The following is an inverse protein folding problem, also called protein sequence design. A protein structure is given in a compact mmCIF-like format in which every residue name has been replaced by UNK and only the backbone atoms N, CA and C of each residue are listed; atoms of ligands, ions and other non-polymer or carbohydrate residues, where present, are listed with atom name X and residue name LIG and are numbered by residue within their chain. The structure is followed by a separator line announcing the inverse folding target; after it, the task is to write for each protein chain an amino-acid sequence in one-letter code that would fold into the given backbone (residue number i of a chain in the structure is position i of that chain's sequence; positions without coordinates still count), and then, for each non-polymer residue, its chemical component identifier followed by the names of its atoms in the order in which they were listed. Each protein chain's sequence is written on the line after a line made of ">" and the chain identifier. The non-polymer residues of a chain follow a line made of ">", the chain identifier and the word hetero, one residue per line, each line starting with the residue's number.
data_IF_133482733860
#
_entry.id   IF_133482733860
#
_cell.length_a   1.000
_cell.length_b   1.000
_cell.length_c   1.000
_cell.angle_alpha   90.00
_cell.angle_beta   90.00
_cell.angle_gamma   90.00
#
_symmetry.space_group_name_H-M   'P 1'
#
loop_
_entity.id
_entity.type
_entity.pdbx_description
1 polymer ?
#
# COMPACT_ATOMS: atom_id res chain seq x y z
N UNK A 1 -6.43 11.58 3.99
CA UNK A 1 -6.73 10.32 2.91
C UNK A 1 -6.65 9.23 2.87
N UNK A 2 -6.97 8.29 1.99
CA UNK A 2 -7.21 6.63 2.00
C UNK A 2 -5.85 5.94 1.29
N UNK A 3 -6.05 4.73 1.61
CA UNK A 3 -5.00 4.08 1.72
C UNK A 3 -5.32 2.16 1.41
N UNK A 4 -5.77 2.36 0.33
CA UNK A 4 -6.25 1.08 -0.17
C UNK A 4 -5.15 -0.53 -0.99
N UNK A 5 -5.20 -1.43 0.11
CA UNK A 5 -4.43 -1.95 0.39
C UNK A 5 -3.07 -1.95 1.48
N UNK A 6 -2.88 -2.74 2.53
CA UNK A 6 -1.82 -2.10 3.44
C UNK A 6 -0.80 -3.58 3.38
N UNK A 7 -0.10 -3.74 2.58
CA UNK A 7 1.12 -4.44 2.38
C UNK A 7 2.47 -3.91 2.20
N UNK A 8 3.54 -4.19 1.72
CA UNK A 8 4.70 -3.45 1.60
C UNK A 8 4.67 -1.95 1.06
N UNK A 9 4.00 -1.62 -0.14
CA UNK A 9 3.51 -0.38 -0.24
C UNK A 9 2.77 0.78 0.65
N UNK A 10 1.81 -0.31 0.78
CA UNK A 10 0.72 0.53 1.61
C UNK A 10 1.30 0.87 3.39
N UNK A 11 2.05 0.42 3.71
CA UNK A 11 2.41 0.45 4.93
C UNK A 11 3.50 2.14 4.95
N UNK A 12 4.26 1.80 4.22
CA UNK A 12 5.08 2.84 3.90
C UNK A 12 4.30 3.84 3.31
N UNK A 13 3.56 3.78 2.27
CA UNK A 13 2.76 5.19 1.86
C UNK A 13 1.72 5.74 3.14
N UNK A 14 1.35 4.85 4.33
CA UNK A 14 0.55 5.47 5.81
C UNK A 14 1.86 6.43 5.84
N UNK A 15 3.45 5.77 6.96
CA UNK A 15 4.07 6.09 7.13
C UNK A 15 4.42 7.49 6.74
N UNK A 16 5.00 7.58 5.41
CA UNK A 16 5.41 9.02 4.79
C UNK A 16 4.18 9.78 4.70
N UNK A 17 2.98 9.39 4.25
CA UNK A 17 1.93 10.37 4.51
C UNK A 17 1.25 11.18 5.97
N UNK A 18 1.65 10.22 7.51
CA UNK A 18 1.29 10.48 8.52
C UNK A 18 2.37 11.88 8.58
N UNK A 19 3.49 11.29 8.35
CA UNK A 19 4.97 12.22 8.54
C UNK A 19 4.71 14.11 7.64
N UNK A 20 3.87 13.82 6.31
CA UNK A 20 3.28 14.38 5.62
C UNK A 20 2.14 15.21 5.99
N UNK A 21 1.60 14.97 7.79
CA UNK A 21 0.95 15.50 7.99
C UNK A 21 -0.50 15.33 7.73
N UNK A 22 -0.77 14.35 7.56
CA UNK A 22 -2.10 13.58 6.39
C UNK A 22 -2.63 12.82 7.55
N UNK A 23 -4.06 13.04 7.83
CA UNK A 23 -5.03 12.20 8.52
C UNK A 23 -5.49 11.18 7.74
N UNK A 24 -5.32 9.69 8.24
CA UNK A 24 -4.81 8.49 6.55
C UNK A 24 -5.89 7.42 7.79
N UNK A 25 -6.45 7.02 6.80
CA UNK A 25 -7.54 5.82 7.04
C UNK A 25 -7.35 4.90 5.89
N UNK A 26 -6.92 3.74 6.52
CA UNK A 26 -6.37 2.05 5.72
C UNK A 26 -7.34 1.65 5.68
N UNK A 27 -7.81 0.87 4.16
CA UNK A 27 -8.41 -0.20 3.74
C UNK A 27 -7.57 -1.17 3.75
N UNK A 28 -8.24 -2.26 4.29
CA UNK A 28 -7.07 -3.63 4.20
C UNK A 28 -8.63 -5.02 4.36
N UNK A 29 -8.37 -6.40 3.83
CA UNK A 29 -8.95 -7.38 3.23
C UNK A 29 -9.64 -7.74 4.83
N UNK A 30 -8.94 -7.85 5.89
CA UNK A 30 -9.33 -8.19 6.96
C UNK A 30 -8.29 -7.88 8.37
N UNK A 31 -8.67 -7.38 9.51
CA UNK A 31 -8.21 -6.73 10.40
C UNK A 31 -6.60 -7.20 11.24
N UNK A 32 -6.37 -8.48 10.60
CA UNK A 32 -4.83 -8.84 10.78
C UNK A 32 -3.73 -7.89 11.25
N UNK A 33 -3.49 -6.90 10.84
CA UNK A 33 -2.67 -5.79 10.42
C UNK A 33 -3.16 -4.22 11.35
N UNK A 34 -4.84 -4.22 11.85
CA UNK A 34 -5.15 -3.16 12.18
C UNK A 34 -4.04 -2.86 13.59
N UNK A 35 -3.95 -3.62 14.47
CA UNK A 35 -3.27 -2.70 15.60
C UNK A 35 -2.00 -2.26 14.83
N UNK A 36 -1.01 -2.36 13.96
CA UNK A 36 -0.07 -2.48 13.51
C UNK A 36 -0.16 -1.49 12.59
N UNK A 37 -1.12 -1.30 11.95
CA UNK A 37 -1.71 0.56 10.93
C UNK A 37 -2.12 1.50 12.18
N UNK A 38 -2.92 1.12 13.03
CA UNK A 38 -2.69 2.07 14.21
C UNK A 38 -1.40 2.69 14.77
N UNK A 39 -0.53 2.00 15.30
CA UNK A 39 0.57 1.86 15.54
C UNK A 39 1.18 3.00 14.87
N UNK A 40 1.20 2.95 13.35
CA UNK A 40 1.68 3.57 12.47
C UNK A 40 1.35 4.64 12.28
N UNK A 41 0.29 4.75 12.75
CA UNK A 41 -0.40 6.71 12.85
C UNK A 41 -1.47 6.70 11.56
N UNK A 42 -2.45 5.27 11.59
CA UNK A 42 -3.67 5.04 11.12
C UNK A 42 -4.43 6.11 12.06
N UNK A 43 -5.05 7.01 11.89
CA UNK A 43 -6.60 7.26 12.04
C UNK A 43 -7.76 6.52 12.48
N UNK A 44 -7.94 5.55 11.17
CA UNK A 44 -9.21 5.14 11.02
C UNK A 44 -8.39 3.50 10.51
N UNK A 45 -9.31 2.35 10.20
CA UNK A 45 -9.18 1.18 9.66
C UNK A 45 -10.25 0.43 9.28
N UNK A 46 -10.17 -0.01 7.54
CA UNK A 46 -11.49 -0.81 7.06
C UNK A 46 -11.41 -1.95 6.77
N UNK A 47 -12.09 -2.98 6.75
CA UNK A 47 -12.34 -4.28 6.16
C UNK A 47 -12.95 -4.11 5.07
N UNK A 48 -13.86 -3.26 4.81
CA UNK A 48 -15.07 -3.29 3.66
C UNK A 48 -15.27 -1.50 3.27
N UNK A 49 -15.12 -1.26 1.88
CA UNK A 49 -15.35 -0.16 1.38
C UNK A 49 -16.90 0.60 2.52
N UNK A 50 -17.73 -0.19 2.02
CA UNK A 50 -19.10 0.36 2.15
C UNK A 50 -18.89 0.44 4.04
N UNK A 51 -18.00 0.07 4.61
CA UNK A 51 -18.07 0.77 5.88
C UNK A 51 -17.48 1.99 6.37
N UNK A 52 -17.13 2.81 5.61
CA UNK A 52 -16.42 3.93 5.40
C UNK A 52 -17.27 5.14 4.88
N UNK A 53 -17.96 5.85 6.24
CA UNK A 53 -18.53 7.16 5.31
C UNK A 53 -17.66 8.95 5.20
N UNK A 54 -16.07 8.19 5.50
CA UNK A 54 -15.19 9.22 4.68
C UNK A 54 -14.85 9.69 3.31
N UNK A 55 -15.21 10.90 3.27
CA UNK A 55 -14.84 11.47 2.03
C UNK A 55 -13.09 11.75 1.88
N UNK A 56 -12.08 11.60 1.09
CA UNK A 56 -10.68 11.50 1.01
C UNK A 56 -10.32 12.55 -0.50
N UNK A 57 -9.04 13.58 -0.26
CA UNK A 57 -8.57 14.24 -1.56
C UNK A 57 -7.99 13.22 -2.64
N UNK A 58 -7.65 12.47 -1.48
CA UNK A 58 -6.16 11.09 -2.17
C UNK A 58 -6.63 9.78 -1.76
N UNK A 59 -6.79 8.82 -2.67
CA UNK A 59 -6.33 7.36 -2.23
C UNK A 59 -5.45 6.99 -2.67
N UNK A 60 -4.46 6.13 -2.25
CA UNK A 60 -3.25 5.39 -3.15
C UNK A 60 -3.50 3.83 -3.04
N UNK A 61 -4.20 3.34 -4.15
CA UNK A 61 -4.19 2.10 -4.40
C UNK A 61 -3.02 1.50 -4.77
N UNK A 62 -2.73 -0.27 -3.67
CA UNK A 62 -1.43 -0.76 -3.69
C UNK A 62 -1.81 -1.73 -3.64
N UNK A 63 -3.17 -2.09 -3.89
CA UNK A 63 -4.02 -3.28 -4.23
C UNK A 63 -3.60 -4.33 -5.47
N UNK A 64 -2.95 -5.68 -5.46
CA UNK A 64 -2.24 -6.11 -6.50
C UNK A 64 -2.89 -7.03 -7.07
N UNK A 65 -4.49 -7.28 -6.70
CA UNK A 65 -5.50 -8.40 -7.34
C UNK A 65 -6.86 -7.33 -7.67
N UNK A 66 -7.62 -8.06 -7.97
CA UNK A 66 -8.70 -7.26 -9.13
C UNK A 66 -9.78 -6.82 -7.76
N UNK A 67 -9.68 -5.88 -7.69
CA UNK A 67 -10.86 -5.02 -6.78
C UNK A 67 -11.82 -3.67 -7.48
N UNK A 68 -13.18 -3.47 -6.98
CA UNK A 68 -13.77 -2.65 -7.14
C UNK A 68 -13.26 -1.30 -6.97
N UNK A 69 -12.83 -0.50 -8.19
CA UNK A 69 -12.18 0.69 -8.23
C UNK A 69 -13.37 1.78 -8.04
N UNK A 70 -14.59 2.17 -8.23
CA UNK A 70 -15.74 2.76 -8.23
C UNK A 70 -16.11 3.04 -7.05
N UNK A 71 -16.12 1.78 -5.99
CA UNK A 71 -16.60 1.94 -4.84
C UNK A 71 -15.30 2.80 -4.15
N UNK A 72 -13.95 2.91 -4.21
CA UNK A 72 -13.55 3.90 -3.86
C UNK A 72 -13.03 5.13 -4.69
N UNK A 73 -13.64 5.30 -5.83
CA UNK A 73 -13.85 6.84 -6.31
C UNK A 73 -14.90 7.76 -5.79
N UNK A 74 -16.27 6.46 -5.18
CA UNK A 74 -17.40 6.80 -4.41
C UNK A 74 -16.70 7.87 -2.74
N UNK A 75 -15.46 7.24 -2.34
CA UNK A 75 -14.92 7.45 -1.46
C UNK A 75 -14.36 9.10 -1.81
N UNK A 76 -14.13 9.74 -2.86
CA UNK A 76 -13.34 10.99 -2.64
C UNK A 76 -14.29 11.68 -2.33
N UNK A 77 -13.96 13.63 -2.48
CA UNK A 77 -14.10 14.58 -2.25
C UNK A 77 -14.58 14.76 -3.54
N UNK A 78 -15.09 16.15 -3.89
CA UNK A 78 -14.94 16.97 -5.16
C UNK A 78 -13.25 17.23 -5.67
N UNK A 79 -13.66 16.72 -7.08
CA UNK A 79 -11.72 17.26 -7.56
C UNK A 79 -10.71 15.92 -6.44
N UNK A 80 -11.05 15.19 -5.79
CA UNK A 80 -10.73 13.82 -5.37
C UNK A 80 -9.75 13.00 -6.40
N UNK A 81 -8.80 12.65 -6.28
CA UNK A 81 -7.86 11.69 -6.54
C UNK A 81 -7.71 10.15 -6.07
N UNK A 82 -7.52 9.19 -7.27
CA UNK A 82 -7.11 8.13 -7.02
C UNK A 82 -6.00 7.82 -7.49
N UNK A 83 -4.94 7.52 -7.03
CA UNK A 83 -3.53 6.87 -7.36
C UNK A 83 -3.46 5.81 -7.05
N UNK A 84 -3.21 4.42 -8.40
CA UNK A 84 -2.99 3.57 -8.48
C UNK A 84 -1.37 2.81 -8.58
N UNK A 85 -0.91 2.27 -7.87
CA UNK A 85 0.43 1.85 -7.77
C UNK A 85 0.63 0.09 -7.34
N UNK A 86 -0.38 -0.27 -7.20
CA UNK A 86 -0.57 -1.68 -7.16
C UNK A 86 -0.83 -2.18 -8.98
N UNK A 87 -0.02 -3.34 -9.13
CA UNK A 87 0.12 -3.98 -10.53
C UNK A 87 -1.01 -5.28 -10.22
N UNK A 88 -2.76 -5.31 -10.63
CA UNK A 88 -3.24 -6.22 -10.58
C UNK A 88 -2.76 -7.46 -12.09
N UNK A 89 -2.76 -8.71 -11.82
CA UNK A 89 -2.76 -9.35 -13.41
C UNK A 89 -4.01 -9.08 -14.18
N UNK A 90 -3.19 -8.93 -15.68
CA UNK A 90 -4.12 -8.64 -16.83
C UNK A 90 -5.66 -9.44 -16.83
N UNK A 91 -6.51 -8.87 -16.91
CA UNK A 91 -8.22 -9.55 -17.03
C UNK A 91 -8.14 -8.73 -18.38
N UNK A 92 -8.72 -9.81 -19.01
CA UNK A 92 -9.51 -9.49 -20.59
C UNK A 92 -10.58 -9.43 -20.67
N UNK A 93 -11.42 -9.52 -19.39
CA UNK A 93 -12.55 -9.38 -19.27
C UNK A 93 -12.98 -7.84 -18.22
N UNK A 94 -11.84 -7.19 -17.59
CA UNK A 94 -11.87 -6.46 -16.83
C UNK A 94 -12.37 -4.56 -17.84
N UNK A 95 -13.67 -4.64 -17.47
CA UNK A 95 -14.05 -3.20 -18.24
C UNK A 95 -14.50 -2.68 -16.93
N UNK A 96 -13.79 -0.92 -17.23
CA UNK A 96 -14.62 0.17 -16.24
C UNK A 96 -15.58 0.76 -17.15
N UNK A 97 -16.38 0.79 -16.17
CA UNK A 97 -18.01 1.30 -17.00
C UNK A 97 -17.70 2.95 -16.81
N UNK A 98 -16.98 3.34 -17.84
CA UNK A 98 -16.88 5.11 -18.39
C UNK A 98 -18.02 5.78 -17.72
N UNK A 99 -19.70 5.23 -18.14
CA UNK A 99 -20.92 6.13 -17.81
C UNK A 99 -20.82 5.63 -15.93
N UNK A 100 -20.49 4.96 -15.47
CA UNK A 100 -20.44 5.54 -14.11
C UNK A 100 -19.71 6.36 -13.40
N UNK A 101 -18.36 6.61 -14.33
CA UNK A 101 -16.92 7.29 -13.87
C UNK A 101 -17.88 8.80 -13.82
N UNK A 102 -18.72 8.85 -15.04
CA UNK A 102 -19.38 9.88 -15.66
C UNK A 102 -19.99 10.44 -14.71
N UNK A 103 -21.33 9.51 -14.04
CA UNK A 103 -22.69 9.54 -13.65
C UNK A 103 -21.94 10.42 -11.65
N UNK A 104 -20.68 9.26 -11.60
CA UNK A 104 -20.70 9.63 -9.88
C UNK A 104 -19.54 10.12 -9.72
N UNK A 105 -19.02 11.01 -10.81
CA UNK A 105 -17.38 11.60 -10.48
C UNK A 105 -18.23 13.36 -10.10
N UNK A 106 -17.24 13.33 -8.98
CA UNK A 106 -17.43 14.96 -8.53
C UNK A 106 -15.67 15.46 -9.09
N UNK A 107 -16.06 15.58 -10.68
CA UNK A 107 -14.68 15.74 -11.22
C UNK A 107 -13.46 14.93 -10.52
N UNK A 108 -13.46 13.80 -10.12
CA UNK A 108 -12.55 12.54 -9.99
C UNK A 108 -11.30 12.28 -10.82
N UNK A 109 -10.24 12.39 -10.26
CA UNK A 109 -9.13 11.67 -11.45
C UNK A 109 -8.42 10.70 -10.77
N UNK A 110 -8.51 9.32 -11.84
CA UNK A 110 -7.67 8.24 -11.74
C UNK A 110 -6.79 7.77 -12.50
N UNK A 111 -5.58 7.49 -11.59
CA UNK A 111 -4.40 7.57 -12.88
C UNK A 111 -3.20 6.49 -11.93
N UNK A 112 -2.62 5.87 -12.92
CA UNK A 112 -1.21 5.28 -12.72
C UNK A 112 -0.09 6.25 -12.01
N UNK A 113 0.45 5.42 -11.04
CA UNK A 113 1.54 6.18 -10.64
C UNK A 113 2.48 4.93 -11.14
N UNK A 114 4.04 5.15 -11.21
CA UNK A 114 4.76 4.31 -11.62
C UNK A 114 6.34 4.98 -10.36
N UNK A 115 7.66 4.38 -10.57
CA UNK A 115 8.90 4.75 -10.07
C UNK A 115 9.34 6.35 -10.37
N UNK A 116 10.43 6.72 -9.52
CA UNK A 116 10.56 7.73 -9.91
C UNK A 116 11.68 8.00 -9.93
N UNK A 117 12.18 8.85 -10.92
CA UNK A 117 13.94 8.90 -11.23
C UNK A 117 14.85 9.29 -10.04
N UNK A 118 16.03 9.57 -10.09
CA UNK A 118 17.06 9.38 -9.32
C UNK A 118 17.16 10.77 -8.62
N UNK A 119 16.38 11.54 -8.75
CA UNK A 119 16.36 12.74 -8.37
C UNK A 119 15.15 12.71 -7.55
N UNK A 120 13.91 12.42 -7.41
CA UNK A 120 13.20 11.99 -6.56
C UNK A 120 13.24 11.08 -5.17
N UNK A 121 14.17 9.65 -5.64
CA UNK A 121 14.40 9.18 -5.00
C UNK A 121 15.33 9.56 -4.05
N UNK A 122 16.01 10.51 -4.32
CA UNK A 122 17.36 10.91 -3.55
C UNK A 122 16.37 11.92 -2.09
N UNK A 123 15.54 12.64 -2.84
CA UNK A 123 14.42 13.35 -2.19
C UNK A 123 13.97 12.85 -1.24
N UNK A 124 13.21 11.45 -1.32
CA UNK A 124 12.52 10.45 -0.93
C UNK A 124 13.86 9.91 0.30
N UNK A 125 14.85 9.58 -0.16
CA UNK A 125 15.79 9.37 1.02
C UNK A 125 16.03 10.05 2.54
N UNK A 126 16.58 11.62 1.83
CA UNK A 126 16.68 12.71 2.84
C UNK A 126 15.31 12.72 3.52
N UNK A 127 14.31 12.95 2.91
CA UNK A 127 13.04 12.87 3.94
C UNK A 127 12.71 11.28 4.62
N UNK A 128 13.30 10.70 4.41
CA UNK A 128 12.80 9.74 5.21
C UNK A 128 14.24 9.47 6.23
N UNK A 129 15.07 10.10 6.36
CA UNK A 129 16.43 10.21 7.15
C UNK A 129 16.01 10.98 8.54
N UNK A 130 15.53 12.42 7.43
CA UNK A 130 15.07 13.58 8.46
C UNK A 130 13.88 13.22 9.55
N UNK A 131 12.85 12.11 9.03
CA UNK A 131 11.47 11.55 9.57
C UNK A 131 11.89 10.51 10.39
N UNK A 132 12.84 9.76 10.62
CA UNK A 132 13.04 8.06 10.92
C UNK A 132 11.62 7.46 10.73
N UNK A 133 11.64 7.68 9.10
CA UNK A 133 11.27 6.66 8.25
C UNK A 133 11.28 5.24 7.50
N UNK A 134 11.30 4.11 8.44
CA UNK A 134 11.81 2.83 7.48
C UNK A 134 10.98 1.91 7.36
N UNK A 135 10.87 0.97 7.00
CA UNK A 135 10.07 -0.23 6.28
C UNK A 135 10.26 -1.02 7.80
N UNK A 136 8.99 -1.46 7.63
CA UNK A 136 9.02 -2.52 8.95
C UNK A 136 9.69 -4.13 8.27
N UNK A 137 10.65 -5.03 8.64
CA UNK A 137 11.06 -5.60 7.98
C UNK A 137 11.29 -6.73 8.79
N UNK A 138 11.34 -8.50 8.79
CA UNK A 138 11.51 -9.52 8.98
C UNK A 138 12.82 -10.04 8.60
N UNK A 139 14.33 -10.21 9.44
CA UNK A 139 14.94 -10.73 8.73
C UNK A 139 15.04 -12.28 8.36
N UNK A 140 15.89 -13.10 7.16
CA UNK A 140 15.78 -14.01 7.06
C UNK A 140 17.20 -14.75 6.79
N UNK A 141 17.39 -15.26 6.74
CA UNK A 141 18.69 -16.40 6.28
C UNK A 141 17.98 -16.36 4.63
N UNK A 142 19.75 -16.44 3.98
CA UNK A 142 19.20 -17.39 2.59
C UNK A 142 18.52 -19.09 2.80
N UNK A 143 18.82 -19.53 3.56
CA UNK A 143 18.55 -21.26 4.20
C UNK A 143 17.08 -21.27 4.42
N UNK A 144 16.57 -19.73 4.44
CA UNK A 144 15.16 -20.06 5.17
C UNK A 144 13.92 -19.25 3.40
N UNK A 145 14.76 -18.93 2.14
CA UNK A 145 14.36 -18.45 1.23
C UNK A 145 13.10 -18.91 1.20
N UNK A 146 12.82 -20.43 0.55
CA UNK A 146 11.95 -21.17 -0.06
C UNK A 146 11.01 -21.13 1.25
N UNK A 147 11.01 -21.33 2.24
CA UNK A 147 10.02 -21.19 3.76
C UNK A 147 9.07 -20.02 3.42
N UNK A 148 9.82 -19.10 3.33
CA UNK A 148 9.90 -17.75 3.11
C UNK A 148 8.73 -17.24 2.17
N UNK A 149 9.14 -18.14 1.10
CA UNK A 149 8.32 -17.76 -0.26
C UNK A 149 7.18 -18.46 -0.07
N UNK A 150 7.02 -19.61 0.42
CA UNK A 150 6.15 -20.11 0.75
C UNK A 150 5.07 -19.48 1.47
N UNK A 151 5.30 -18.61 2.84
CA UNK A 151 4.61 -17.75 3.57
C UNK A 151 4.14 -16.67 2.56
N UNK A 152 4.82 -16.50 1.37
CA UNK A 152 4.16 -15.15 1.16
C UNK A 152 3.41 -15.59 0.12
N UNK A 153 3.39 -16.82 -0.25
CA UNK A 153 2.35 -16.98 -1.41
C UNK A 153 0.87 -17.51 -0.71
N UNK A 154 0.79 -17.63 0.10
CA UNK A 154 -0.40 -18.02 1.38
C UNK A 154 -0.60 -17.00 2.21
N UNK A 155 -0.17 -15.71 2.00
CA UNK A 155 -0.66 -14.45 2.50
C UNK A 155 -0.24 -14.53 4.06
N UNK A 156 0.42 -15.07 4.50
CA UNK A 156 1.20 -15.00 6.04
C UNK A 156 2.01 -14.07 5.87
N UNK A 157 2.72 -13.52 4.88
CA UNK A 157 3.84 -12.47 5.10
C UNK A 157 3.80 -11.23 5.58
N UNK A 158 4.77 -10.90 6.47
CA UNK A 158 4.69 -9.39 6.38
C UNK A 158 5.07 -8.44 5.77
N UNK A 159 5.40 -7.09 5.68
CA UNK A 159 5.44 -6.11 5.02
C UNK A 159 6.76 -5.85 4.25
N UNK A 160 7.43 -6.90 4.30
CA UNK A 160 8.88 -7.11 3.71
C UNK A 160 10.06 -8.32 4.59
N UNK A 161 10.47 -9.24 4.07
CA UNK A 161 11.56 -9.81 4.27
C UNK A 161 12.81 -9.11 3.94
N UNK A 162 14.12 -9.40 4.41
CA UNK A 162 14.97 -9.03 3.77
C UNK A 162 16.28 -10.13 4.78
N UNK A 163 17.00 -10.40 3.34
CA UNK A 163 18.09 -11.66 3.47
C UNK A 163 19.14 -11.13 4.27
N UNK A 164 19.49 -11.16 5.22
CA UNK A 164 20.87 -10.70 6.00
C UNK A 164 22.05 -12.36 5.41
N UNK A 165 22.43 -11.33 4.55
CA UNK A 165 23.50 -11.98 3.69
C UNK A 165 24.90 -12.61 4.87
N UNK A 166 25.28 -11.43 5.63
CA UNK A 166 26.34 -12.06 6.78
C UNK A 166 25.85 -13.26 7.48
N UNK A 167 24.94 -13.57 7.87
CA UNK A 167 24.57 -14.66 8.57
C UNK A 167 23.77 -16.16 7.92
N UNK A 168 23.71 -15.25 6.84
CA UNK A 168 23.45 -16.75 5.32
C UNK A 168 25.38 -17.07 5.58
N UNK A 169 26.02 -16.16 5.14
CA UNK A 169 27.80 -17.00 4.46
C UNK A 169 28.02 -17.78 5.65
N UNK A 170 27.76 -17.49 7.32
CA UNK A 170 28.40 -17.90 8.33
C UNK A 170 27.46 -19.31 8.27
N UNK A 171 26.81 -19.48 7.82
CA UNK A 171 26.05 -20.92 7.56
C UNK A 171 26.48 -22.10 6.76
N UNK A 172 26.93 -21.50 5.43
CA UNK A 172 28.15 -22.05 4.57
C UNK A 172 29.28 -22.37 5.20
N UNK A 173 29.73 -22.07 6.21
CA UNK A 173 31.33 -22.37 6.23
C UNK A 173 31.19 -23.48 7.63
N UNK A 174 30.22 -24.10 8.15
CA UNK A 174 29.92 -25.30 8.93
C UNK A 174 29.77 -26.51 8.33
#
# INVERSE_FOLDING_TARGET
>A
MGIAGFGGLGHMALKYAVAMGAQVSVFARNDKKKQMAQKLGAANFYTSVEECKEKFDLIISSIPTQYDLLAYTKLLKYGGEVAIVGIPPKDPQRNLDFGDLVLFSGNHKVYGSWIGGVKETQEMMDFSVKHGIYPEIELVTGQEIDATWDKLLNGQGNFRYVIDMKKSMENFKK
#
